data_IF_710161302087
#
_entry.id   IF_710161302087
#
_cell.length_a   1.000
_cell.length_b   1.000
_cell.length_c   1.000
_cell.angle_alpha   90.00
_cell.angle_beta   90.00
_cell.angle_gamma   90.00
#
_symmetry.space_group_name_H-M   'P 1'
#
loop_
_entity.id
_entity.type
_entity.pdbx_description
1 polymer ?
#
# COMPACT_ATOMS: atom_id res chain seq x y z
N UNK A 1 -7.80 65.95 39.51
CA UNK A 1 -7.00 66.11 40.66
C UNK A 1 -7.23 64.70 41.04
N UNK A 2 -5.85 64.17 41.13
CA UNK A 2 -5.20 62.56 41.85
C UNK A 2 -6.80 62.06 42.35
N UNK A 3 -7.02 60.88 41.27
CA UNK A 3 -7.43 59.61 41.88
C UNK A 3 -6.44 58.55 42.40
N UNK A 4 -6.54 57.73 43.45
CA UNK A 4 -5.68 57.21 43.70
C UNK A 4 -4.85 55.75 43.80
N UNK A 5 -3.48 55.69 43.48
CA UNK A 5 -3.51 53.85 43.45
C UNK A 5 -3.80 53.15 44.15
N UNK A 6 -3.91 51.86 43.85
CA UNK A 6 -4.22 51.26 44.99
C UNK A 6 -3.29 49.79 44.13
N UNK A 7 -2.54 48.84 44.80
CA UNK A 7 -1.43 48.28 44.48
C UNK A 7 -1.54 46.94 45.60
N UNK A 8 -1.60 46.17 45.23
CA UNK A 8 -1.93 45.33 46.15
C UNK A 8 -0.69 43.45 46.14
N UNK A 9 -0.39 43.14 47.12
CA UNK A 9 1.45 42.56 47.60
C UNK A 9 0.61 41.11 48.00
N UNK A 10 1.72 40.39 47.01
CA UNK A 10 1.42 38.62 47.73
C UNK A 10 2.70 38.04 46.70
N UNK A 11 3.63 38.20 46.80
CA UNK A 11 4.25 37.41 47.68
C UNK A 11 5.32 35.93 46.90
N UNK A 12 6.96 35.80 46.78
CA UNK A 12 7.10 34.93 46.71
C UNK A 12 7.01 33.82 47.73
N UNK A 13 6.78 32.04 47.31
CA UNK A 13 7.96 31.03 48.17
C UNK A 13 8.14 30.39 46.39
N UNK A 14 9.71 30.31 47.17
CA UNK A 14 10.47 28.81 46.29
C UNK A 14 10.73 28.07 47.16
N UNK A 15 10.71 26.39 47.19
CA UNK A 15 11.70 25.68 47.76
C UNK A 15 11.80 24.61 46.85
N UNK A 16 13.23 24.12 46.62
CA UNK A 16 13.70 23.12 45.83
C UNK A 16 13.88 22.26 46.78
N UNK A 17 14.16 20.89 45.79
CA UNK A 17 14.87 19.51 46.22
C UNK A 17 15.27 18.82 45.47
N UNK A 18 16.44 17.96 45.50
CA UNK A 18 17.03 17.53 44.62
C UNK A 18 17.75 16.00 44.90
N UNK A 19 16.88 14.97 44.45
CA UNK A 19 17.79 13.76 44.67
C UNK A 19 16.80 12.32 43.83
N UNK A 20 17.30 11.37 43.88
CA UNK A 20 18.72 10.86 43.34
C UNK A 20 18.47 9.58 42.42
N UNK A 21 19.62 9.46 41.52
CA UNK A 21 19.59 8.09 40.27
C UNK A 21 19.95 7.29 40.81
N UNK A 22 19.03 6.26 40.65
CA UNK A 22 19.88 4.22 41.03
C UNK A 22 19.19 3.50 39.86
N UNK A 23 19.91 2.79 39.42
CA UNK A 23 19.93 1.68 38.33
C UNK A 23 20.72 0.44 38.90
N UNK A 24 20.59 -0.74 39.35
CA UNK A 24 20.66 -1.59 39.01
C UNK A 24 20.02 -2.80 39.69
N UNK A 25 20.20 -4.29 39.28
CA UNK A 25 19.28 -5.30 39.12
C UNK A 25 19.60 -6.14 40.01
N UNK A 26 18.84 -7.11 40.61
CA UNK A 26 18.14 -8.86 40.33
C UNK A 26 17.38 -9.75 41.41
N UNK A 27 17.26 -10.53 41.32
CA UNK A 27 16.78 -11.76 42.05
C UNK A 27 15.21 -12.29 42.33
N UNK A 28 14.80 -12.60 41.15
CA UNK A 28 14.29 -14.39 41.13
C UNK A 28 13.36 -14.37 42.04
N UNK A 29 11.58 -14.58 41.88
CA UNK A 29 10.98 -16.16 42.48
C UNK A 29 9.35 -16.12 41.86
N UNK A 30 9.65 -17.27 40.95
CA UNK A 30 7.97 -18.27 41.71
C UNK A 30 6.80 -18.39 40.69
N UNK A 31 6.93 -18.80 39.46
CA UNK A 31 5.57 -19.85 39.39
C UNK A 31 4.45 -18.72 37.75
N UNK A 32 4.17 -19.34 37.11
CA UNK A 32 4.17 -21.10 37.05
C UNK A 32 2.29 -21.07 36.46
N UNK A 33 2.63 -22.27 35.24
CA UNK A 33 2.06 -22.52 34.35
C UNK A 33 1.48 -21.83 33.06
N UNK A 34 0.99 -21.95 31.84
CA UNK A 34 1.16 -23.12 30.86
C UNK A 34 -0.10 -22.81 30.38
N UNK A 35 0.00 -23.84 28.97
CA UNK A 35 0.83 -23.81 27.75
C UNK A 35 0.85 -24.39 26.32
N UNK A 36 1.69 -24.55 25.67
CA UNK A 36 1.22 -25.09 23.81
C UNK A 36 0.53 -24.61 22.79
N UNK A 37 0.92 -24.45 22.03
CA UNK A 37 1.90 -24.61 21.24
C UNK A 37 2.46 -25.54 19.83
N UNK A 38 3.12 -25.01 18.33
CA UNK A 38 3.74 -24.98 17.78
C UNK A 38 3.83 -24.26 16.78
N UNK A 39 5.18 -24.20 16.21
CA UNK A 39 5.97 -24.90 15.54
C UNK A 39 5.68 -26.04 14.74
N UNK A 40 6.38 -25.91 13.56
CA UNK A 40 7.57 -25.90 12.35
C UNK A 40 7.67 -24.66 11.82
N UNK A 41 8.45 -24.45 10.72
CA UNK A 41 9.86 -25.38 10.19
C UNK A 41 9.37 -25.78 9.13
N UNK A 42 9.95 -25.82 7.70
CA UNK A 42 11.74 -24.61 7.79
C UNK A 42 12.54 -25.00 6.40
N UNK A 43 12.94 -24.05 5.85
CA UNK A 43 14.15 -24.22 4.78
C UNK A 43 13.36 -24.26 3.58
N UNK A 44 14.07 -23.42 2.36
CA UNK A 44 14.76 -22.53 1.56
C UNK A 44 15.67 -23.10 0.59
N UNK A 45 15.75 -22.15 -0.50
CA UNK A 45 16.66 -22.53 -1.59
C UNK A 45 16.87 -21.14 -2.32
N UNK A 46 17.68 -20.88 -2.81
CA UNK A 46 18.09 -19.74 -3.26
C UNK A 46 19.30 -19.89 -4.92
N UNK A 47 18.79 -19.37 -6.16
CA UNK A 47 19.36 -19.67 -7.47
C UNK A 47 18.69 -18.67 -8.21
N UNK A 48 19.36 -17.82 -9.18
CA UNK A 48 20.95 -18.10 -9.56
C UNK A 48 21.17 -18.22 -10.85
N UNK A 49 20.83 -17.75 -11.65
CA UNK A 49 20.57 -16.80 -13.04
C UNK A 49 21.90 -17.52 -13.82
N UNK A 50 22.30 -18.65 -13.66
CA UNK A 50 23.57 -19.44 -14.67
C UNK A 50 23.32 -19.97 -16.43
N UNK A 51 23.65 -18.82 -16.56
CA UNK A 51 23.40 -19.30 -18.56
C UNK A 51 24.66 -20.62 -19.11
N UNK A 52 24.71 -21.79 -19.55
CA UNK A 52 25.42 -22.52 -20.35
C UNK A 52 24.81 -22.67 -21.54
N UNK A 53 25.69 -22.14 -22.52
CA UNK A 53 25.77 -22.71 -23.60
C UNK A 53 27.00 -23.73 -24.03
N UNK A 54 27.10 -24.70 -25.25
CA UNK A 54 27.77 -25.45 -25.74
C UNK A 54 28.60 -26.22 -25.20
N UNK A 55 28.04 -27.30 -25.30
CA UNK A 55 28.77 -28.82 -25.20
C UNK A 55 28.48 -29.82 -25.63
N UNK A 56 28.95 -30.17 -26.96
CA UNK A 56 29.20 -30.83 -28.32
C UNK A 56 29.59 -32.47 -27.46
N UNK A 57 28.28 -33.80 -27.43
CA UNK A 57 28.87 -34.93 -26.27
C UNK A 57 28.60 -35.78 -27.28
N UNK A 58 29.26 -36.42 -28.10
CA UNK A 58 28.58 -38.08 -28.45
C UNK A 58 28.70 -39.13 -27.67
N UNK A 59 27.12 -39.51 -27.69
CA UNK A 59 27.07 -41.07 -26.69
C UNK A 59 25.96 -41.52 -26.84
N UNK A 60 26.05 -42.54 -27.42
CA UNK A 60 24.98 -43.22 -27.66
C UNK A 60 24.89 -44.45 -26.94
N UNK A 61 23.42 -44.62 -25.61
CA UNK A 61 23.54 -45.67 -25.18
C UNK A 61 22.00 -45.88 -24.79
N UNK A 62 21.49 -46.62 -25.02
CA UNK A 62 19.92 -47.30 -25.13
C UNK A 62 19.58 -47.86 -23.68
N UNK A 63 18.59 -46.76 -22.91
CA UNK A 63 18.41 -47.14 -21.72
C UNK A 63 16.95 -46.89 -21.26
N UNK A 64 16.15 -48.23 -21.50
CA UNK A 64 14.92 -48.14 -21.08
C UNK A 64 14.22 -48.03 -19.50
N UNK A 65 13.83 -46.80 -18.96
CA UNK A 65 13.33 -47.03 -17.66
C UNK A 65 12.37 -45.99 -17.59
N UNK A 66 11.67 -46.63 -17.62
CA UNK A 66 9.88 -45.77 -17.23
C UNK A 66 9.41 -46.44 -15.71
N UNK A 67 9.42 -45.38 -14.69
CA UNK A 67 8.38 -45.43 -13.50
C UNK A 67 8.07 -44.04 -13.41
N UNK A 68 6.28 -43.91 -13.29
CA UNK A 68 5.46 -45.18 -13.25
C UNK A 68 4.98 -45.32 -11.88
N UNK A 69 4.17 -44.66 -11.64
CA UNK A 69 3.45 -44.26 -10.35
C UNK A 69 1.70 -44.32 -9.86
N UNK A 70 1.50 -45.09 -11.10
CA UNK A 70 -0.29 -45.14 -11.16
C UNK A 70 -0.87 -46.42 -10.28
N UNK A 71 -1.44 -45.38 -9.35
CA UNK A 71 -2.84 -45.87 -8.44
C UNK A 71 -3.65 -45.63 -8.72
N UNK A 72 -4.89 -45.78 -9.62
CA UNK A 72 -5.11 -47.87 -9.78
C UNK A 72 -6.17 -48.19 -10.04
N UNK A 73 -7.16 -47.41 -10.26
CA UNK A 73 -8.78 -47.73 -10.92
C UNK A 73 -9.48 -47.64 -12.37
N UNK A 74 -9.75 -48.59 -12.64
CA UNK A 74 -10.87 -48.86 -13.69
C UNK A 74 -10.41 -47.81 -15.34
N UNK A 75 -9.92 -46.42 -15.48
CA UNK A 75 -9.67 -45.60 -16.56
C UNK A 75 -8.85 -46.14 -16.83
N UNK A 76 -8.59 -45.59 -18.42
CA UNK A 76 -7.77 -45.61 -19.94
C UNK A 76 -7.65 -44.13 -19.97
N UNK A 77 -6.52 -43.89 -19.22
CA UNK A 77 -5.92 -42.93 -19.66
C UNK A 77 -6.22 -42.58 -21.26
N UNK A 78 -6.16 -41.07 -21.87
CA UNK A 78 -5.96 -41.12 -22.84
C UNK A 78 -4.98 -39.98 -23.70
N UNK A 79 -3.71 -39.73 -23.73
CA UNK A 79 -2.34 -39.21 -23.64
C UNK A 79 -3.26 -37.77 -24.83
N UNK A 80 -3.21 -36.91 -24.10
CA UNK A 80 -3.64 -36.00 -25.47
C UNK A 80 -3.76 -34.50 -24.24
N UNK A 81 -3.78 -33.08 -24.43
CA UNK A 81 -4.13 -31.95 -24.02
C UNK A 81 -4.86 -31.75 -22.39
N UNK A 82 -4.67 -31.66 -21.87
CA UNK A 82 -5.49 -31.72 -20.24
C UNK A 82 -6.20 -30.49 -20.26
N UNK A 83 -6.82 -30.13 -21.06
CA UNK A 83 -7.58 -28.75 -20.79
C UNK A 83 -9.01 -28.87 -21.27
N UNK A 84 -9.90 -29.75 -20.74
CA UNK A 84 -11.29 -29.70 -21.23
C UNK A 84 -11.65 -30.58 -20.06
N UNK A 85 -13.37 -30.32 -19.66
CA UNK A 85 -13.83 -30.62 -18.58
C UNK A 85 -13.57 -32.81 -18.25
N UNK A 86 -13.06 -33.07 -19.65
CA UNK A 86 -13.62 -34.72 -19.35
C UNK A 86 -12.23 -35.20 -19.25
N UNK A 87 -11.16 -34.33 -19.56
CA UNK A 87 -9.65 -34.85 -19.04
C UNK A 87 -8.82 -34.86 -17.82
N UNK A 88 -9.48 -33.21 -16.96
CA UNK A 88 -9.30 -32.73 -16.10
C UNK A 88 -10.33 -33.14 -15.14
N UNK A 89 -11.31 -34.32 -15.31
CA UNK A 89 -12.03 -35.08 -13.75
C UNK A 89 -12.35 -37.06 -14.56
N UNK A 90 -10.92 -37.50 -15.23
CA UNK A 90 -10.84 -39.05 -15.75
C UNK A 90 -9.82 -39.42 -14.38
N UNK A 91 -8.95 -38.77 -13.96
CA UNK A 91 -8.16 -39.64 -12.75
C UNK A 91 -6.64 -39.60 -13.49
N UNK A 92 -6.27 -38.95 -14.03
CA UNK A 92 -5.25 -39.37 -15.08
C UNK A 92 -4.54 -38.54 -15.72
N UNK A 93 -3.26 -38.07 -15.52
CA UNK A 93 -2.10 -37.10 -16.16
C UNK A 93 -2.72 -37.89 -17.32
N UNK A 94 -2.99 -37.05 -18.39
CA UNK A 94 -3.65 -36.94 -19.68
C UNK A 94 -2.57 -36.34 -20.56
N UNK A 95 -1.27 -35.15 -20.19
CA UNK A 95 -0.40 -34.71 -20.82
C UNK A 95 0.99 -35.12 -20.77
N UNK A 96 1.64 -35.65 -19.57
CA UNK A 96 2.62 -36.12 -19.19
C UNK A 96 3.34 -35.64 -18.68
N UNK A 97 3.12 -34.01 -18.07
CA UNK A 97 4.27 -33.57 -16.98
C UNK A 97 4.39 -33.70 -15.47
N UNK A 98 3.11 -34.26 -15.33
CA UNK A 98 3.16 -34.87 -13.51
C UNK A 98 2.31 -34.43 -12.93
N UNK A 99 1.06 -33.72 -13.22
CA UNK A 99 -0.36 -33.18 -12.11
C UNK A 99 -1.01 -33.85 -12.82
N UNK A 100 -2.49 -33.62 -12.70
CA UNK A 100 -3.54 -34.72 -13.15
C UNK A 100 -5.16 -33.78 -12.54
N UNK A 101 -6.06 -34.05 -12.90
CA UNK A 101 -7.28 -33.33 -12.82
C UNK A 101 -7.19 -31.81 -12.14
N UNK A 102 -7.70 -31.11 -11.14
CA UNK A 102 -7.44 -30.48 -10.45
C UNK A 102 -6.12 -29.67 -10.03
N UNK A 103 -5.55 -30.68 -9.71
CA UNK A 103 -4.26 -30.53 -8.96
C UNK A 103 -3.36 -29.85 -10.79
N UNK A 104 -3.40 -30.29 -11.65
CA UNK A 104 -2.52 -29.35 -13.07
C UNK A 104 -3.03 -28.17 -13.18
N UNK A 105 -2.17 -27.35 -13.91
CA UNK A 105 -2.39 -25.78 -14.41
C UNK A 105 -3.45 -25.79 -15.45
N UNK A 106 -3.27 -26.55 -16.42
CA UNK A 106 -4.12 -26.53 -17.81
C UNK A 106 -5.63 -26.41 -17.30
N UNK A 107 -5.80 -27.44 -16.23
CA UNK A 107 -7.20 -27.40 -15.92
C UNK A 107 -8.07 -26.40 -15.46
N UNK A 108 -7.37 -25.23 -14.86
CA UNK A 108 -7.34 -24.27 -13.79
C UNK A 108 -8.79 -23.34 -14.60
N UNK A 109 -8.99 -23.44 -15.61
CA UNK A 109 -10.02 -22.63 -16.40
C UNK A 109 -11.31 -23.46 -16.95
N UNK A 110 -11.35 -25.01 -16.70
CA UNK A 110 -11.77 -25.93 -17.18
C UNK A 110 -13.50 -26.10 -15.73
N UNK A 111 -14.74 -26.10 -16.17
CA UNK A 111 -16.03 -26.35 -15.56
C UNK A 111 -15.80 -28.02 -14.65
N UNK A 112 -15.19 -28.57 -14.93
CA UNK A 112 -15.14 -29.68 -13.61
C UNK A 112 -13.69 -29.09 -12.33
N UNK A 113 -13.20 -28.18 -12.63
CA UNK A 113 -12.26 -28.12 -11.70
C UNK A 113 -12.80 -26.43 -10.80
N UNK A 114 -13.32 -25.45 -12.15
CA UNK A 114 -13.58 -24.05 -11.78
C UNK A 114 -15.01 -24.77 -11.60
N UNK A 115 -15.77 -24.26 -10.13
CA UNK A 115 -17.19 -24.36 -9.82
C UNK A 115 -18.06 -23.66 -10.38
N UNK A 116 -19.42 -23.26 -10.08
CA UNK A 116 -20.37 -22.35 -10.07
C UNK A 116 -19.49 -21.04 -10.04
N UNK A 117 -19.12 -20.54 -11.06
CA UNK A 117 -18.22 -19.04 -10.38
C UNK A 117 -19.48 -18.34 -9.57
N UNK A 118 -18.34 -17.69 -8.76
CA UNK A 118 -18.34 -17.29 -7.55
C UNK A 118 -19.04 -15.51 -8.09
N UNK A 119 -20.32 -15.52 -7.98
CA UNK A 119 -21.00 -14.37 -8.80
C UNK A 119 -22.36 -13.81 -8.09
N UNK A 120 -21.87 -13.94 -6.16
CA UNK A 120 -23.55 -13.61 -5.70
C UNK A 120 -23.25 -13.43 -4.64
N UNK A 121 -23.88 -12.48 -3.55
CA UNK A 121 -23.79 -12.11 -2.01
C UNK A 121 -23.48 -12.69 -0.93
N UNK A 122 -24.55 -13.87 -1.30
CA UNK A 122 -23.51 -15.09 -0.52
C UNK A 122 -22.82 -15.90 -0.68
N UNK A 123 -22.13 -15.92 -2.05
CA UNK A 123 -21.45 -16.84 -1.99
C UNK A 123 -20.38 -15.98 -1.83
N UNK A 124 -19.78 -14.93 -2.38
CA UNK A 124 -18.69 -13.44 -2.14
C UNK A 124 -18.59 -13.14 -0.23
N UNK A 125 -19.18 -14.31 0.78
CA UNK A 125 -19.07 -13.54 1.74
C UNK A 125 -19.29 -14.80 2.70
N UNK A 126 -19.25 -15.64 2.57
CA UNK A 126 -19.57 -17.17 3.31
C UNK A 126 -18.13 -18.10 3.96
N UNK A 127 -16.52 -17.23 3.17
CA UNK A 127 -15.59 -17.38 3.95
C UNK A 127 -14.99 -19.10 2.92
N UNK A 128 -15.55 -19.54 1.27
CA UNK A 128 -14.93 -20.48 0.39
C UNK A 128 -15.27 -20.16 -0.34
N UNK A 129 -14.20 -20.92 -1.19
CA UNK A 129 -13.73 -20.63 -2.67
C UNK A 129 -14.80 -21.52 -3.20
N UNK A 130 -15.65 -20.88 -3.48
CA UNK A 130 -17.24 -21.48 -3.99
C UNK A 130 -16.53 -21.89 -5.65
N UNK A 131 -16.17 -21.44 -6.29
CA UNK A 131 -15.51 -21.88 -7.27
C UNK A 131 -13.77 -22.29 -8.01
N UNK A 132 -13.48 -22.96 -7.10
CA UNK A 132 -12.35 -23.49 -6.59
C UNK A 132 -11.17 -23.21 -7.47
N UNK A 133 -11.21 -22.08 -7.53
CA UNK A 133 -9.80 -21.03 -8.45
C UNK A 133 -8.73 -20.80 -7.41
N UNK A 134 -8.71 -20.57 -6.17
CA UNK A 134 -7.65 -20.29 -5.08
C UNK A 134 -7.87 -18.57 -4.52
N UNK A 135 -8.83 -18.53 -5.15
CA UNK A 135 -9.18 -17.03 -4.27
C UNK A 135 -10.81 -17.30 -3.60
N UNK A 136 -11.15 -16.43 -2.65
CA UNK A 136 -12.23 -16.66 -1.87
C UNK A 136 -12.53 -15.33 -1.75
N UNK A 137 -13.98 -15.56 -1.74
CA UNK A 137 -15.41 -13.71 -0.89
C UNK A 137 -14.89 -12.81 -1.95
N UNK A 138 -14.42 -11.78 -1.24
CA UNK A 138 -13.79 -10.47 -1.84
C UNK A 138 -12.67 -10.40 -2.25
N UNK A 139 -11.67 -11.55 -2.02
CA UNK A 139 -10.33 -11.43 -3.19
C UNK A 139 -10.81 -12.25 -4.44
N UNK A 140 -11.70 -12.84 -4.29
CA UNK A 140 -12.33 -12.97 -5.93
C UNK A 140 -12.52 -12.11 -7.22
N UNK A 141 -12.30 -12.20 -8.32
CA UNK A 141 -12.33 -11.35 -9.15
C UNK A 141 -13.43 -11.51 -9.78
N UNK A 142 -14.41 -12.30 -9.48
CA UNK A 142 -15.76 -12.55 -10.37
C UNK A 142 -16.46 -11.66 -8.93
N UNK A 143 -16.10 -11.38 -7.86
CA UNK A 143 -16.68 -10.63 -6.76
C UNK A 143 -16.64 -9.67 -6.66
N UNK A 144 -15.55 -9.00 -7.11
CA UNK A 144 -15.26 -7.60 -6.84
C UNK A 144 -16.24 -6.46 -7.61
N UNK A 145 -17.43 -6.89 -8.54
CA UNK A 145 -18.24 -6.02 -8.80
C UNK A 145 -19.39 -6.05 -8.07
N UNK A 146 -19.31 -6.68 -6.63
CA UNK A 146 -20.77 -6.88 -5.50
C UNK A 146 -20.59 -5.76 -4.72
N UNK A 147 -22.13 -5.56 -4.16
CA UNK A 147 -22.05 -4.80 -3.15
C UNK A 147 -21.80 -4.99 -1.79
N UNK A 148 -21.34 -6.56 -2.09
CA UNK A 148 -21.35 -7.37 -0.45
C UNK A 148 -19.52 -7.13 -0.50
N UNK A 149 -18.77 -6.65 -1.51
CA UNK A 149 -17.22 -6.84 -1.47
C UNK A 149 -17.20 -5.02 -1.80
N UNK A 150 -18.07 -4.32 -2.15
CA UNK A 150 -18.07 -3.12 -1.66
C UNK A 150 -18.07 -1.92 -0.39
N UNK A 151 -18.86 -2.87 0.28
CA UNK A 151 -19.60 -2.93 1.77
C UNK A 151 -20.75 -1.91 2.29
N UNK A 152 -21.03 -1.29 2.72
CA UNK A 152 -22.39 -0.59 3.42
C UNK A 152 -21.78 0.84 4.17
N UNK A 153 -19.88 0.89 3.41
CA UNK A 153 -19.21 2.27 3.86
C UNK A 153 -19.08 4.08 3.62
N UNK A 154 -20.55 3.76 3.85
CA UNK A 154 -20.84 5.41 3.24
C UNK A 154 -21.81 5.75 5.25
N UNK A 155 -21.61 7.12 5.10
CA UNK A 155 -22.84 7.69 6.67
C UNK A 155 -23.93 7.48 6.25
N UNK A 156 -24.19 7.50 5.16
CA UNK A 156 -25.67 7.44 4.40
C UNK A 156 -26.63 6.31 4.98
N UNK A 157 -26.00 4.84 4.67
CA UNK A 157 -25.83 3.31 4.88
C UNK A 157 -25.39 3.35 6.51
N UNK A 158 -24.11 3.70 7.00
CA UNK A 158 -24.44 3.63 7.77
C UNK A 158 -25.06 4.23 9.17
N UNK A 159 -25.94 4.33 9.08
CA UNK A 159 -27.13 5.43 9.53
C UNK A 159 -28.66 5.50 9.59
N UNK A 160 -28.67 4.05 8.89
CA UNK A 160 -29.77 4.17 8.06
C UNK A 160 -31.43 2.51 8.60
N UNK A 161 -30.42 1.79 9.17
CA UNK A 161 -31.35 0.59 10.20
C UNK A 161 -31.54 -0.44 8.87
N UNK A 162 -30.57 -0.16 7.91
CA UNK A 162 -30.95 -1.77 7.20
C UNK A 162 -29.17 -2.12 6.89
N UNK A 163 -28.86 -3.49 7.00
CA UNK A 163 -28.44 -3.90 5.45
C UNK A 163 -28.31 -3.36 4.29
N UNK A 164 -27.22 -3.02 3.62
CA UNK A 164 -27.15 -2.25 2.54
C UNK A 164 -26.25 -3.31 1.47
N UNK A 165 -25.54 -4.06 2.04
CA UNK A 165 -24.39 -4.88 1.16
C UNK A 165 -24.87 -6.47 1.17
N UNK A 166 -26.05 -7.01 2.32
CA UNK A 166 -26.61 -8.66 1.79
C UNK A 166 -25.82 -9.44 3.29
N UNK A 167 -24.74 -8.41 3.54
CA UNK A 167 -23.51 -9.36 4.99
C UNK A 167 -24.35 -9.89 5.65
N UNK A 168 -25.56 -9.75 6.20
CA UNK A 168 -25.88 -9.53 7.34
C UNK A 168 -25.96 -8.80 8.78
N UNK A 169 -24.95 -8.07 8.66
CA UNK A 169 -24.83 -7.24 9.72
C UNK A 169 -25.42 -5.38 9.39
N UNK A 170 -25.88 -4.46 10.05
CA UNK A 170 -25.91 -3.33 10.03
C UNK A 170 -26.09 -2.21 10.53
N UNK A 171 -25.84 -0.95 10.26
CA UNK A 171 -25.89 0.24 10.26
C UNK A 171 -23.81 0.22 11.44
N UNK A 172 -23.37 1.14 12.58
CA UNK A 172 -22.31 0.96 13.04
C UNK A 172 -22.22 -0.80 13.57
N UNK A 173 -22.87 -1.69 13.62
CA UNK A 173 -22.82 -3.25 13.97
C UNK A 173 -21.72 -3.64 13.05
N UNK A 174 -21.88 -3.03 12.01
CA UNK A 174 -21.34 -3.78 10.85
C UNK A 174 -19.67 -3.02 11.01
N UNK A 175 -18.74 -4.07 10.59
CA UNK A 175 -17.53 -4.08 10.51
C UNK A 175 -17.19 -2.80 9.03
N UNK A 176 -18.02 -2.95 8.02
CA UNK A 176 -17.61 -1.86 6.69
C UNK A 176 -17.90 -0.28 7.23
N UNK A 177 -19.00 -0.51 8.22
CA UNK A 177 -19.70 0.85 8.80
C UNK A 177 -18.39 1.28 9.78
N UNK A 178 -17.16 0.80 9.98
CA UNK A 178 -15.91 1.12 10.99
C UNK A 178 -14.78 2.62 10.53
N UNK A 179 -14.43 2.30 8.88
CA UNK A 179 -14.02 3.25 8.30
C UNK A 179 -14.19 5.15 8.93
N UNK A 180 -12.58 5.43 9.35
CA UNK A 180 -12.51 6.68 9.65
C UNK A 180 -13.17 7.96 9.75
N UNK A 181 -13.89 7.86 7.81
CA UNK A 181 -14.57 8.52 7.15
C UNK A 181 -16.13 8.40 7.95
N UNK A 182 -16.62 7.47 8.56
CA UNK A 182 -17.69 7.00 9.35
C UNK A 182 -17.79 7.83 10.37
N UNK A 183 -17.81 9.29 10.22
CA UNK A 183 -18.58 10.12 11.10
C UNK A 183 -19.89 9.92 11.83
N UNK A 184 -20.72 8.67 11.80
CA UNK A 184 -21.66 8.40 12.18
C UNK A 184 -21.56 7.00 13.16
N UNK A 185 -20.42 6.46 13.59
CA UNK A 185 -20.27 5.57 14.78
C UNK A 185 -19.28 5.77 15.40
N UNK A 186 -19.42 5.11 16.52
CA UNK A 186 -18.07 5.04 17.63
C UNK A 186 -17.89 3.82 17.51
N UNK A 187 -17.10 2.93 17.29
CA UNK A 187 -17.10 1.45 17.55
C UNK A 187 -18.74 0.85 16.74
N UNK A 188 -18.56 -0.48 16.99
CA UNK A 188 -20.16 -0.73 17.41
C UNK A 188 -21.68 -0.46 17.15
N UNK A 189 -21.19 1.35 17.64
CA UNK A 189 -22.71 1.61 17.90
C UNK A 189 -22.72 3.39 17.27
N UNK A 190 -23.91 3.95 17.10
CA UNK A 190 -23.98 5.19 16.51
C UNK A 190 -24.03 6.45 17.66
N UNK A 191 -23.52 6.99 16.74
CA UNK A 191 -23.03 8.13 17.87
C UNK A 191 -24.33 8.72 18.00
N UNK A 192 -24.38 9.68 19.66
CA UNK A 192 -25.36 10.18 20.27
C UNK A 192 -25.60 11.79 20.57
N UNK A 193 -26.02 12.66 20.12
CA UNK A 193 -27.07 12.62 19.01
C UNK A 193 -26.40 12.11 17.78
N UNK A 194 -27.30 11.58 16.75
CA UNK A 194 -26.37 11.20 15.31
C UNK A 194 -26.52 13.41 14.79
N UNK A 195 -25.25 13.32 13.95
CA UNK A 195 -25.17 14.40 13.67
C UNK A 195 -26.08 14.94 12.52
N UNK A 196 -26.33 16.02 11.62
CA UNK A 196 -27.46 16.37 10.65
C UNK A 196 -26.68 16.28 9.13
N UNK A 197 -27.05 15.80 8.32
CA UNK A 197 -26.05 15.32 7.18
C UNK A 197 -25.90 16.92 6.78
N UNK A 198 -26.55 18.05 6.65
CA UNK A 198 -25.26 19.02 6.36
C UNK A 198 -24.32 19.32 7.21
N UNK A 199 -23.70 18.70 8.55
CA UNK A 199 -22.17 18.62 9.00
C UNK A 199 -21.77 17.60 8.70
N UNK A 200 -21.98 16.91 7.79
CA UNK A 200 -20.89 15.63 7.10
C UNK A 200 -19.69 15.78 6.71
N UNK A 201 -19.60 16.91 5.74
CA UNK A 201 -18.55 17.17 4.78
C UNK A 201 -17.26 18.14 6.05
N UNK A 202 -18.31 18.72 6.92
CA UNK A 202 -17.12 19.27 7.58
C UNK A 202 -16.48 18.33 8.99
N UNK A 203 -17.53 17.60 9.35
CA UNK A 203 -17.27 16.06 10.70
C UNK A 203 -16.36 15.15 9.45
N UNK A 204 -16.68 14.59 8.50
CA UNK A 204 -15.51 14.08 7.66
C UNK A 204 -14.05 14.66 7.55
N UNK A 205 -13.93 15.55 7.21
CA UNK A 205 -12.66 16.48 6.96
C UNK A 205 -12.15 16.48 8.30
N UNK A 206 -12.95 16.90 9.78
CA UNK A 206 -12.46 16.80 11.03
C UNK A 206 -11.98 15.65 11.37
N UNK A 207 -12.63 14.50 10.96
CA UNK A 207 -11.41 13.31 11.56
C UNK A 207 -10.26 12.58 10.50
N UNK A 208 -10.41 13.14 9.44
CA UNK A 208 -9.70 12.76 8.19
C UNK A 208 -8.11 13.86 8.49
N UNK A 209 -8.26 14.89 9.68
CA UNK A 209 -7.45 15.74 9.79
C UNK A 209 -6.65 16.27 11.15
N UNK A 210 -7.40 15.71 12.21
CA UNK A 210 -6.49 15.85 13.40
C UNK A 210 -5.76 15.20 14.31
N UNK A 211 -5.07 14.03 13.57
CA UNK A 211 -3.73 13.76 14.29
C UNK A 211 -3.86 12.57 15.44
N UNK A 212 -5.53 12.22 15.18
CA UNK A 212 -6.26 10.83 15.72
C UNK A 212 -6.62 9.94 14.95
N UNK A 213 -5.72 8.63 15.00
CA UNK A 213 -6.84 7.12 14.72
C UNK A 213 -7.91 7.58 15.16
N UNK A 214 -9.03 7.54 14.36
CA UNK A 214 -10.41 7.62 15.22
C UNK A 214 -11.42 6.30 14.90
N UNK A 215 -10.42 5.28 13.73
CA UNK A 215 -11.29 4.28 13.91
C UNK A 215 -10.47 3.19 14.59
N UNK A 216 -8.89 3.46 15.40
CA UNK A 216 -8.16 2.32 16.01
C UNK A 216 -7.53 1.26 14.98
N UNK A 217 -7.72 2.04 13.93
CA UNK A 217 -6.79 1.08 12.48
C UNK A 217 -5.66 0.66 12.42
N UNK A 218 -4.66 1.47 13.19
CA UNK A 218 -3.47 2.04 13.28
C UNK A 218 -2.53 2.83 12.32
N UNK A 219 -3.44 3.31 11.11
CA UNK A 219 -3.41 4.65 10.51
C UNK A 219 -4.27 6.10 10.97
N UNK A 220 -3.85 6.98 10.27
CA UNK A 220 -4.22 8.31 11.28
C UNK A 220 -4.25 9.78 9.89
N UNK A 221 -5.34 10.03 9.54
CA UNK A 221 -5.67 11.24 8.84
C UNK A 221 -5.63 10.67 7.72
N UNK A 222 -4.58 11.35 7.02
CA UNK A 222 -4.05 11.13 5.10
C UNK A 222 -3.26 9.76 5.24
N UNK A 223 -3.03 9.11 5.73
CA UNK A 223 -2.33 8.37 5.92
C UNK A 223 -2.99 6.96 6.17
N UNK A 224 -4.48 7.10 6.21
CA UNK A 224 -5.79 6.27 6.26
C UNK A 224 -5.98 6.40 4.81
N UNK A 225 -6.37 4.89 4.46
CA UNK A 225 -7.06 4.30 3.03
C UNK A 225 -8.39 5.11 2.96
N UNK A 226 -9.48 4.95 4.39
CA UNK A 226 -10.74 5.33 4.25
C UNK A 226 -10.96 6.99 4.30
N UNK A 227 -9.45 7.75 4.39
CA UNK A 227 -9.75 9.10 4.25
C UNK A 227 -8.88 9.89 3.30
N UNK A 228 -8.14 9.18 3.06
CA UNK A 228 -7.12 9.70 1.37
C UNK A 228 -7.90 9.31 0.30
N UNK A 229 -8.63 8.18 0.22
CA UNK A 229 -9.63 7.73 -0.92
C UNK A 229 -11.37 7.95 -0.50
N UNK A 230 -10.88 9.05 -0.01
CA UNK A 230 -12.94 9.57 0.44
C UNK A 230 -12.47 10.91 -0.52
N UNK A 231 -13.69 11.41 -1.63
CA UNK A 231 -13.35 12.57 -2.44
C UNK A 231 -13.58 13.70 -1.77
N UNK A 232 -14.89 13.53 -0.02
CA UNK A 232 -15.05 14.80 0.48
C UNK A 232 -13.83 15.76 0.84
N UNK A 233 -12.77 14.41 1.40
CA UNK A 233 -11.34 14.85 1.93
C UNK A 233 -10.26 15.42 1.30
N UNK A 234 -10.54 16.42 0.22
CA UNK A 234 -9.67 17.20 -0.30
C UNK A 234 -8.68 17.99 0.03
N UNK A 235 -8.39 17.69 1.85
CA UNK A 235 -6.85 18.38 2.17
C UNK A 235 -6.20 16.47 2.50
N UNK A 236 -6.71 15.80 1.89
CA UNK A 236 -5.59 14.55 1.92
C UNK A 236 -5.59 14.54 0.97
N UNK A 237 -5.21 15.40 -0.65
CA UNK A 237 -5.00 15.02 -1.88
C UNK A 237 -4.31 15.73 -2.24
N UNK A 238 -3.40 15.93 -3.11
CA UNK A 238 -1.76 15.91 -3.35
C UNK A 238 -0.63 16.90 -2.56
N UNK A 239 -0.80 16.05 -1.56
CA UNK A 239 -0.16 16.89 -0.23
C UNK A 239 1.42 16.34 -0.35
N UNK A 240 1.97 17.08 -0.23
CA UNK A 240 3.88 17.38 -0.37
C UNK A 240 4.01 15.69 0.32
N UNK A 241 4.69 14.89 0.11
CA UNK A 241 5.15 13.72 0.44
C UNK A 241 6.50 13.81 1.55
N UNK A 242 6.46 13.26 2.75
CA UNK A 242 7.82 12.95 3.53
C UNK A 242 8.77 12.02 3.19
N UNK A 243 9.43 12.54 1.85
CA UNK A 243 10.61 11.97 1.44
C UNK A 243 11.52 12.59 0.29
N UNK A 244 11.89 13.59 1.03
CA UNK A 244 13.28 14.59 0.76
C UNK A 244 14.13 14.80 2.41
N UNK A 245 15.11 15.55 2.20
CA UNK A 245 15.78 16.02 2.86
C UNK A 245 15.24 16.99 3.48
N UNK A 246 14.89 17.99 3.30
CA UNK A 246 14.18 19.18 3.29
C UNK A 246 12.76 18.92 4.24
N UNK A 247 11.81 17.79 3.92
CA UNK A 247 10.71 17.79 4.85
C UNK A 247 11.16 16.97 5.95
N UNK A 248 11.69 15.84 5.26
CA UNK A 248 12.27 14.43 6.92
C UNK A 248 13.01 15.06 8.28
N UNK A 249 13.43 16.94 7.69
CA UNK A 249 14.15 17.72 8.99
C UNK A 249 13.31 18.99 9.28
N UNK A 250 12.05 19.06 9.08
CA UNK A 250 11.93 20.25 9.40
C UNK A 250 10.55 20.37 10.89
N UNK A 251 10.46 19.32 10.98
CA UNK A 251 9.64 19.45 12.12
C UNK A 251 8.19 19.22 11.96
N UNK A 252 7.38 19.23 10.56
CA UNK A 252 5.74 19.34 10.18
C UNK A 252 6.17 18.30 9.94
N UNK A 253 4.31 17.80 9.84
CA UNK A 253 4.19 16.18 9.43
C UNK A 253 3.23 16.40 7.95
N UNK A 254 4.29 16.48 6.71
CA UNK A 254 3.65 17.23 5.38
C UNK A 254 2.68 16.74 4.67
N UNK A 255 2.34 14.93 4.81
CA UNK A 255 1.79 14.17 4.23
C UNK A 255 0.34 14.23 5.16
N UNK A 256 0.44 14.36 6.42
CA UNK A 256 -0.30 14.01 7.21
C UNK A 256 -1.21 12.99 7.51
N UNK A 257 0.00 12.17 7.75
CA UNK A 257 -0.26 10.22 8.13
C UNK A 257 -0.04 10.15 10.07
N UNK A 258 0.64 11.07 10.10
CA UNK A 258 0.36 10.92 11.95
C UNK A 258 2.08 11.12 12.34
N UNK A 259 3.13 10.85 11.42
CA UNK A 259 4.40 11.13 11.60
C UNK A 259 4.81 12.53 11.91
N UNK A 260 6.12 12.37 11.88
CA UNK A 260 6.98 13.38 11.52
C UNK A 260 8.69 13.31 11.23
N UNK A 261 9.08 14.03 10.24
CA UNK A 261 10.62 14.04 10.13
C UNK A 261 10.76 12.40 9.81
N UNK A 262 12.06 11.95 10.51
CA UNK A 262 12.62 11.03 10.87
C UNK A 262 11.82 9.82 11.33
N UNK A 263 10.57 9.75 11.95
CA UNK A 263 9.57 9.06 12.92
C UNK A 263 8.60 8.42 11.74
N UNK A 264 8.67 9.61 10.33
CA UNK A 264 7.56 8.71 9.27
C UNK A 264 8.35 7.34 8.12
N UNK A 265 7.77 6.97 7.68
CA UNK A 265 8.27 5.78 6.92
C UNK A 265 9.18 5.92 5.49
N UNK A 266 8.07 7.53 4.70
CA UNK A 266 8.50 7.59 3.50
C UNK A 266 9.99 8.66 3.84
N UNK A 267 11.11 9.00 5.10
CA UNK A 267 11.58 9.51 5.44
C UNK A 267 12.56 8.15 5.44
N UNK A 268 13.11 6.84 5.11
CA UNK A 268 13.63 5.94 4.99
C UNK A 268 14.60 5.60 3.77
N UNK A 269 13.90 5.86 2.82
CA UNK A 269 14.86 5.88 1.69
C UNK A 269 16.06 6.39 1.22
N UNK A 270 16.62 5.34 0.56
CA UNK A 270 17.75 5.78 0.56
C UNK A 270 18.86 6.73 0.62
N UNK A 271 18.59 7.95 0.05
CA UNK A 271 18.96 9.28 -0.67
C UNK A 271 18.57 10.16 0.61
N UNK A 272 17.69 9.97 1.87
CA UNK A 272 17.61 10.26 2.94
C UNK A 272 18.78 10.65 4.32
N UNK A 273 19.38 11.11 3.77
CA UNK A 273 20.55 11.55 4.68
C UNK A 273 20.38 11.98 5.82
N UNK A 274 19.55 12.96 6.42
CA UNK A 274 19.09 13.54 7.78
C UNK A 274 18.78 12.34 8.34
N UNK A 275 18.56 11.04 7.67
CA UNK A 275 17.96 10.46 9.07
C UNK A 275 18.74 8.97 9.05
N UNK A 276 18.88 8.02 10.32
CA UNK A 276 19.07 6.87 10.56
C UNK A 276 18.48 6.02 11.20
N UNK A 277 17.52 5.17 10.24
CA UNK A 277 16.51 4.63 10.95
C UNK A 277 15.33 5.52 11.46
N UNK A 278 14.24 5.39 12.59
CA UNK A 278 13.73 6.35 12.59
C UNK A 278 14.16 7.39 13.97
N UNK A 279 15.50 8.02 13.52
CA UNK A 279 15.42 9.03 14.33
C UNK A 279 16.68 10.24 13.73
N UNK A 280 16.85 11.14 13.85
CA UNK A 280 17.79 12.20 12.81
C UNK A 280 19.18 11.77 13.35
N UNK A 281 20.13 12.10 12.10
CA UNK A 281 21.30 11.70 12.32
C UNK A 281 22.14 12.62 13.07
N UNK A 282 23.40 11.81 13.01
CA UNK A 282 23.90 12.65 14.53
C UNK A 282 25.50 12.24 14.51
N UNK A 283 26.44 13.64 13.83
CA UNK A 283 25.66 14.79 14.15
C UNK A 283 24.54 14.90 12.68
N UNK A 284 23.86 15.81 12.76
CA UNK A 284 22.63 16.19 11.37
C UNK A 284 24.09 16.79 10.59
N UNK A 285 23.81 16.53 9.57
CA UNK A 285 24.57 16.86 8.07
C UNK A 285 23.91 18.37 7.76
N UNK A 286 25.20 19.20 7.25
CA UNK A 286 24.37 20.31 6.89
C UNK A 286 24.03 20.70 5.37
N UNK A 287 22.93 21.38 5.35
CA UNK A 287 21.78 21.57 4.20
C UNK A 287 22.80 21.80 2.56
N UNK A 288 23.95 22.46 2.45
CA UNK A 288 25.23 22.23 1.96
C UNK A 288 25.97 21.04 1.23
N UNK A 289 25.61 20.15 1.92
CA UNK A 289 26.25 18.56 2.07
C UNK A 289 25.23 17.46 1.53
N UNK A 290 23.98 17.40 1.58
CA UNK A 290 22.84 17.19 1.21
C UNK A 290 22.78 16.52 0.09
N UNK A 291 23.18 16.89 -0.98
CA UNK A 291 23.16 16.17 -2.61
C UNK A 291 24.21 15.82 -2.93
N UNK A 292 25.69 15.79 -1.53
CA UNK A 292 26.93 15.21 -2.23
C UNK A 292 26.46 14.20 -1.35
N UNK A 293 25.37 13.63 -0.23
CA UNK A 293 26.00 12.72 0.39
C UNK A 293 24.79 11.78 -0.09
N UNK A 294 23.48 12.23 -0.49
CA UNK A 294 22.23 11.77 -1.47
C UNK A 294 23.14 10.85 -2.74
N UNK A 295 24.04 11.63 -3.50
CA UNK A 295 24.64 11.05 -4.38
C UNK A 295 25.76 10.45 -4.18
N UNK A 296 26.03 10.08 -2.71
CA UNK A 296 27.24 8.84 -2.61
C UNK A 296 26.60 7.95 -1.57
N UNK A 297 25.74 7.71 -1.41
CA UNK A 297 24.76 6.86 -0.86
C UNK A 297 24.03 6.14 -2.44
N UNK A 298 23.56 6.90 -3.23
CA UNK A 298 22.84 6.19 -4.51
C UNK A 298 23.49 6.38 -5.53
N UNK A 299 25.00 5.90 -5.49
CA UNK A 299 26.53 5.00 -6.18
C UNK A 299 27.73 4.44 -4.93
N UNK A 300 27.11 3.79 -4.32
CA UNK A 300 28.21 2.70 -3.30
C UNK A 300 27.91 1.49 -3.83
N UNK A 301 27.00 1.17 -4.14
CA UNK A 301 26.44 -0.37 -4.49
C UNK A 301 26.26 -0.95 -3.22
N UNK A 302 25.94 -0.37 -2.07
CA UNK A 302 25.25 -0.73 -1.19
C UNK A 302 23.70 -1.00 -0.94
N UNK A 303 22.79 -1.42 -0.31
CA UNK A 303 21.65 -1.38 -0.04
C UNK A 303 21.39 -0.60 1.65
N UNK A 304 20.93 0.66 1.38
CA UNK A 304 21.32 1.40 2.82
C UNK A 304 19.79 1.67 3.82
N UNK A 305 18.77 1.42 3.02
CA UNK A 305 17.65 1.28 3.69
C UNK A 305 16.80 0.10 3.66
N UNK A 306 17.54 -1.54 3.19
CA UNK A 306 17.08 -2.55 3.58
C UNK A 306 16.06 -2.74 2.83
N UNK A 307 15.27 -2.13 1.62
CA UNK A 307 14.23 -2.39 0.48
C UNK A 307 14.90 -3.17 -0.82
N UNK A 308 15.60 -4.05 -0.87
CA UNK A 308 16.43 -4.31 -1.29
C UNK A 308 17.02 -4.22 -2.81
N UNK A 309 16.50 -3.05 -3.04
CA UNK A 309 17.36 -2.14 -4.65
C UNK A 309 18.29 -1.05 -4.20
N UNK A 310 18.99 -0.43 -5.19
CA UNK A 310 20.16 -0.19 -4.79
C UNK A 310 20.44 1.06 -5.81
N UNK A 311 21.50 2.01 -5.48
CA UNK A 311 21.30 2.91 -6.17
C UNK A 311 20.39 3.69 -6.94
N UNK A 312 20.77 3.84 -8.48
CA UNK A 312 20.13 4.49 -9.38
C UNK A 312 18.73 3.18 -9.70
N UNK A 313 18.94 1.91 -9.12
CA UNK A 313 18.04 0.97 -9.51
C UNK A 313 16.71 1.29 -8.30
N UNK A 314 16.99 1.89 -7.69
CA UNK A 314 15.92 2.30 -6.38
C UNK A 314 15.32 3.37 -6.17
N UNK A 315 13.78 3.27 -6.18
CA UNK A 315 12.97 5.08 -6.56
C UNK A 315 13.32 5.55 -5.47
N UNK A 316 13.65 5.59 -3.75
CA UNK A 316 14.40 6.34 -3.18
C UNK A 316 15.67 7.30 -3.94
N UNK A 317 16.27 6.77 -4.52
CA UNK A 317 17.37 7.59 -5.10
C UNK A 317 16.58 8.25 -6.59
N UNK A 318 15.74 7.33 -7.61
CA UNK A 318 16.13 7.83 -9.05
C UNK A 318 14.45 8.66 -9.10
N UNK A 319 13.87 8.52 -7.90
CA UNK A 319 12.34 10.20 -7.70
C UNK A 319 12.88 11.04 -7.36
N UNK A 320 14.36 11.16 -5.96
CA UNK A 320 14.62 12.37 -5.46
C UNK A 320 15.62 13.36 -6.07
N UNK A 321 14.82 14.51 -6.46
CA UNK A 321 15.21 15.60 -6.63
C UNK A 321 16.33 15.87 -6.85
N UNK A 322 16.65 15.86 -5.57
CA UNK A 322 18.21 16.11 -4.83
C UNK A 322 19.49 15.06 -5.41
N UNK A 323 18.94 14.10 -5.66
CA UNK A 323 19.92 12.89 -6.13
C UNK A 323 19.88 13.13 -8.17
N UNK A 324 21.36 13.71 -8.40
CA UNK A 324 21.98 14.24 -9.67
C UNK A 324 23.19 13.56 -9.96
N UNK A 325 23.29 12.06 -9.63
CA UNK A 325 24.09 11.22 -9.98
C UNK A 325 23.64 10.16 -11.08
N UNK A 326 22.16 10.15 -10.84
CA UNK A 326 21.44 8.92 -11.66
C UNK A 326 20.89 9.46 -12.90
N UNK A 327 20.93 10.26 -13.61
CA UNK A 327 20.11 11.64 -14.79
C UNK A 327 19.02 11.47 -14.95
N UNK A 328 18.11 10.59 -13.98
CA UNK A 328 16.79 10.78 -14.22
C UNK A 328 15.89 11.43 -14.67
N UNK A 329 14.76 11.21 -15.17
CA UNK A 329 13.62 12.80 -15.42
C UNK A 329 12.78 12.45 -13.99
N UNK A 330 13.31 13.81 -13.39
CA UNK A 330 12.75 13.59 -11.61
C UNK A 330 12.42 14.84 -11.22
N UNK A 331 11.89 15.84 -12.50
CA UNK A 331 11.91 16.80 -12.04
C UNK A 331 11.27 17.97 -12.40
N UNK A 332 9.75 18.94 -12.37
CA UNK A 332 9.23 19.52 -12.64
C UNK A 332 10.01 20.47 -13.95
N UNK A 333 10.85 20.62 -14.54
CA UNK A 333 12.21 21.41 -15.11
C UNK A 333 12.54 20.03 -16.55
N UNK A 334 12.88 18.70 -15.65
CA UNK A 334 13.05 18.28 -17.04
C UNK A 334 12.10 17.29 -17.69
N UNK A 335 10.75 16.65 -16.79
CA UNK A 335 9.73 16.56 -16.94
C UNK A 335 8.54 17.22 -17.72
N UNK A 336 9.16 18.64 -18.71
CA UNK A 336 8.35 19.07 -19.22
C UNK A 336 9.60 20.30 -20.36
N UNK A 337 10.77 19.30 -20.58
CA UNK A 337 11.86 20.23 -21.13
C UNK A 337 11.77 19.30 -22.67
N UNK A 338 11.00 18.51 -22.81
CA UNK A 338 10.67 17.84 -23.81
C UNK A 338 11.87 16.71 -24.39
N UNK A 339 12.34 16.82 -23.81
CA UNK A 339 13.38 15.93 -24.32
C UNK A 339 13.57 14.24 -23.30
N UNK A 340 13.77 12.80 -23.76
CA UNK A 340 14.00 11.91 -23.04
C UNK A 340 15.25 11.93 -22.05
N UNK A 341 15.33 12.16 -21.23
CA UNK A 341 16.53 12.48 -19.98
C UNK A 341 17.63 11.47 -19.58
N UNK A 342 16.95 10.54 -19.55
CA UNK A 342 17.56 9.13 -18.69
C UNK A 342 17.78 8.19 -20.07
N UNK A 343 17.60 8.33 -21.54
CA UNK A 343 17.51 7.54 -22.73
C UNK A 343 16.90 6.21 -22.42
N UNK A 344 15.90 5.89 -21.95
CA UNK A 344 14.96 4.92 -22.03
C UNK A 344 14.00 4.80 -23.19
N UNK A 345 13.69 6.22 -23.39
CA UNK A 345 12.81 6.13 -25.21
C UNK A 345 11.46 7.06 -24.54
N UNK A 346 11.10 6.97 -23.52
CA UNK A 346 10.11 8.02 -23.18
C UNK A 346 10.56 9.56 -22.77
N UNK A 347 9.74 10.60 -22.38
CA UNK A 347 10.03 11.62 -22.36
C UNK A 347 8.51 12.53 -21.68
N UNK A 348 9.16 13.52 -20.85
CA UNK A 348 8.31 14.47 -20.27
C UNK A 348 6.91 13.59 -18.76
N UNK A 349 5.41 13.87 -19.39
CA UNK A 349 4.50 12.83 -18.98
C UNK A 349 4.07 11.69 -18.85
N UNK A 350 5.01 11.63 -20.38
CA UNK A 350 5.04 10.21 -21.30
C UNK A 350 5.39 9.06 -20.16
N UNK A 351 6.93 9.35 -19.64
CA UNK A 351 7.75 8.59 -18.67
C UNK A 351 6.93 8.49 -17.26
N UNK A 352 7.08 7.49 -16.72
CA UNK A 352 6.71 6.70 -14.99
C UNK A 352 7.64 7.25 -14.69
N UNK A 353 8.72 7.84 -14.39
CA UNK A 353 9.21 8.81 -13.60
C UNK A 353 9.04 10.04 -13.37
N UNK A 354 8.49 10.12 -14.50
CA UNK A 354 7.37 11.76 -14.39
C UNK A 354 6.19 11.41 -13.62
N UNK A 355 5.20 10.94 -14.62
CA UNK A 355 4.03 10.31 -14.33
C UNK A 355 3.53 9.56 -13.56
N UNK A 356 4.37 9.35 -12.20
CA UNK A 356 4.32 8.61 -11.51
C UNK A 356 5.02 8.39 -10.14
N UNK A 357 5.84 10.04 -10.16
CA UNK A 357 6.22 10.57 -9.19
C UNK A 357 5.49 11.22 -8.53
N UNK A 358 5.95 10.97 -7.37
CA UNK A 358 4.54 12.16 -6.35
C UNK A 358 5.84 13.89 -6.06
N UNK A 359 6.74 13.31 -6.71
CA UNK A 359 7.69 14.79 -6.53
C UNK A 359 7.75 15.86 -7.86
N UNK A 360 7.00 15.16 -8.82
CA UNK A 360 6.79 15.98 -9.95
C UNK A 360 5.05 16.26 -10.03
N UNK A 361 5.21 17.72 -9.67
CA UNK A 361 3.97 18.18 -10.24
C UNK A 361 3.19 18.78 -11.78
N UNK A 362 4.48 18.75 -12.49
CA UNK A 362 4.29 19.32 -13.71
C UNK A 362 3.24 19.00 -14.34
N UNK A 363 3.13 17.38 -14.65
CA UNK A 363 1.92 16.41 -15.03
C UNK A 363 0.43 16.48 -14.65
N UNK A 364 -0.45 16.40 -15.57
CA UNK A 364 -2.23 16.31 -15.52
C UNK A 364 -2.51 15.17 -14.69
N UNK A 365 -1.37 14.92 -13.10
CA UNK A 365 -2.03 13.65 -12.37
C UNK A 365 -2.53 14.54 -11.19
N UNK A 366 -2.92 14.31 -10.34
CA UNK A 366 -3.52 14.45 -8.90
C UNK A 366 -4.93 15.03 -8.72
N UNK A 367 -5.29 15.47 -7.86
CA UNK A 367 -6.79 15.71 -7.90
C UNK A 367 -6.59 17.14 -8.04
N UNK A 368 -6.34 18.34 -8.00
CA UNK A 368 -6.29 19.81 -8.03
C UNK A 368 -6.04 20.20 -9.70
N UNK A 369 -4.96 19.10 -10.22
CA UNK A 369 -4.92 19.04 -11.62
C UNK A 369 -5.82 18.68 -12.84
N UNK A 370 -6.21 17.47 -12.04
CA UNK A 370 -7.33 16.91 -12.66
C UNK A 370 -8.94 17.88 -12.59
N UNK A 371 -8.58 18.95 -12.36
CA UNK A 371 -9.77 19.57 -11.63
C UNK A 371 -9.61 20.82 -11.37
N UNK A 372 -9.01 22.48 -12.02
CA UNK A 372 -8.71 23.20 -12.34
C UNK A 372 -8.74 23.97 -13.28
N UNK A 373 -9.39 23.51 -14.50
CA UNK A 373 -9.61 23.89 -15.88
C UNK A 373 -8.22 23.90 -16.83
N UNK A 374 -7.01 23.85 -16.67
CA UNK A 374 -6.24 23.85 -17.08
C UNK A 374 -5.63 22.31 -17.84
N UNK A 375 -4.81 22.52 -19.27
CA UNK A 375 -3.91 21.69 -19.83
C UNK A 375 -2.55 21.98 -19.41
N UNK A 376 -2.29 21.15 -18.21
CA UNK A 376 -1.73 21.09 -17.26
C UNK A 376 0.04 19.96 -18.11
N UNK A 377 -0.28 18.94 -18.86
CA UNK A 377 1.02 18.20 -19.57
C UNK A 377 1.17 18.55 -20.73
N UNK A 378 0.36 19.78 -21.18
CA UNK A 378 0.43 20.03 -22.58
C UNK A 378 -0.02 19.53 -23.88
N UNK A 379 -0.57 18.37 -24.00
CA UNK A 379 -1.17 17.14 -24.49
C UNK A 379 -2.27 17.99 -25.56
N UNK A 380 -3.06 18.66 -25.08
CA UNK A 380 -4.31 19.42 -25.61
C UNK A 380 -5.64 18.89 -24.56
N UNK A 381 -5.84 18.12 -24.07
CA UNK A 381 -6.91 17.95 -23.29
C UNK A 381 -6.47 18.76 -22.13
N UNK A 382 -7.83 18.31 -21.11
CA UNK A 382 -7.87 19.30 -19.73
C UNK A 382 -8.79 18.37 -18.94
N UNK A 383 -8.44 18.16 -17.46
CA UNK A 383 -9.09 17.83 -16.21
C UNK A 383 -9.67 16.60 -16.56
N UNK A 384 -10.84 15.96 -16.51
CA UNK A 384 -11.24 14.44 -16.81
C UNK A 384 -11.73 14.28 -18.11
N UNK A 385 -11.26 15.44 -19.12
CA UNK A 385 -11.11 14.94 -20.95
C UNK A 385 -10.21 14.34 -21.13
N UNK A 386 -8.66 14.71 -19.93
CA UNK A 386 -7.50 14.17 -19.91
C UNK A 386 -7.52 12.36 -19.65
N UNK A 387 -6.53 11.64 -20.50
CA UNK A 387 -6.69 9.94 -19.87
C UNK A 387 -5.24 10.00 -19.07
N UNK A 388 -5.10 10.97 -18.69
CA UNK A 388 -3.81 11.39 -17.36
C UNK A 388 -4.69 10.68 -16.56
N UNK A 389 -6.11 11.63 -16.41
CA UNK A 389 -6.82 12.17 -15.43
C UNK A 389 -7.90 10.77 -14.92
N UNK A 390 -8.24 10.18 -16.22
CA UNK A 390 -9.35 9.31 -16.36
C UNK A 390 -8.51 8.01 -17.61
N UNK A 391 -8.13 7.20 -17.07
CA UNK A 391 -7.44 6.42 -17.77
C UNK A 391 -8.89 5.03 -17.95
N UNK A 392 -8.78 4.40 -19.06
CA UNK A 392 -9.95 3.83 -19.46
C UNK A 392 -9.40 2.18 -18.62
N UNK A 393 -8.93 1.99 -17.91
CA UNK A 393 -7.99 0.54 -17.70
C UNK A 393 -7.55 0.61 -16.65
N UNK A 394 -7.91 1.36 -15.34
CA UNK A 394 -7.26 1.76 -14.29
C UNK A 394 -7.82 2.51 -13.07
N UNK A 395 -7.34 2.76 -12.32
CA UNK A 395 -8.16 3.71 -11.05
C UNK A 395 -7.98 5.00 -12.18
N UNK A 396 -9.34 5.73 -12.18
CA UNK A 396 -9.42 7.49 -12.43
C UNK A 396 -8.44 8.09 -10.87
N UNK A 397 -8.30 9.42 -11.82
CA UNK A 397 -8.10 10.52 -10.83
C UNK A 397 -9.69 10.59 -9.62
N UNK A 398 -8.59 11.17 -8.42
CA UNK A 398 -10.17 11.43 -7.48
C UNK A 398 -11.05 12.73 -8.02
N UNK A 399 -10.61 13.50 -8.70
CA UNK A 399 -11.06 14.44 -9.58
C UNK A 399 -12.30 13.76 -10.49
N UNK A 400 -12.27 12.51 -10.82
CA UNK A 400 -13.17 12.40 -12.43
C UNK A 400 -13.87 11.16 -12.38
N UNK A 401 -14.20 10.61 -10.84
CA UNK A 401 -14.91 9.05 -10.64
C UNK A 401 -16.45 9.48 -11.17
#
# INVERSE_FOLDING_TARGET
>A
MKLRTVTVVGLFTLLAGSALSACRAEGSSGGGSGGAGATEGGTGAAGGFGGLSGGSGTGASAGTGATGGSSGDGGNCVLGDENTDAACSDGCDNDSDGFSDCDDYDCKTTTACSGPAENSNPACSNGVDDDNNGFTDCEDFACQDRIVCAGEATNANCSDGKDNDGDTKIDCADEDCQSESIIVCNGSSPVSPLPDKSQWPALIKTACTNGIDDNSNGFTDCGDFDCRDNFEVVDCQDLPPEGNNATCSDGIDNDKDGKTDCEDGNCQGESIVVCNGNVPASPMPAQSEWTNLANTRCSDGADNDNNTHKDCDDFGCSWNAEVTVCGAENTDTLCSDGQDNDSNGYADCKDFSCSKNPFVTVCETGFAKCSDGQDNDGNGFTDCIDLSCNPPTGAKSSACM
#
